data_IF_466104543325
#
_entry.id   IF_466104543325
#
_cell.length_a   1.000
_cell.length_b   1.000
_cell.length_c   1.000
_cell.angle_alpha   90.00
_cell.angle_beta   90.00
_cell.angle_gamma   90.00
#
_symmetry.space_group_name_H-M   'P 1'
#
loop_
_entity.id
_entity.type
_entity.pdbx_description
1 polymer ?
#
# COMPACT_ATOMS: atom_id res chain seq x y z
N UNK A 1 22.75 7.02 6.93
CA UNK A 1 23.17 6.20 5.15
C UNK A 1 24.33 7.68 4.99
N UNK A 2 25.45 7.34 5.12
CA UNK A 2 26.70 8.45 4.69
C UNK A 2 27.36 7.78 3.12
N UNK A 3 27.01 8.86 2.55
CA UNK A 3 27.03 8.90 0.49
C UNK A 3 25.94 8.86 -0.13
N UNK A 4 25.17 8.99 0.17
CA UNK A 4 24.00 8.95 -0.80
C UNK A 4 24.11 10.71 -2.00
N UNK A 5 23.94 10.39 -3.37
CA UNK A 5 23.84 11.51 -3.94
C UNK A 5 22.53 12.16 -4.01
N UNK A 6 22.82 13.43 -4.39
CA UNK A 6 21.53 14.19 -4.30
C UNK A 6 19.93 13.45 -4.84
N UNK A 7 19.67 13.02 -6.16
CA UNK A 7 19.60 12.27 -6.30
C UNK A 7 18.62 11.18 -5.71
N UNK A 8 19.15 10.07 -5.13
CA UNK A 8 18.89 8.93 -4.65
C UNK A 8 18.21 9.44 -3.25
N UNK A 9 19.33 10.77 -2.69
CA UNK A 9 18.04 11.20 -1.47
C UNK A 9 16.61 11.96 -1.80
N UNK A 10 16.69 12.71 -3.06
CA UNK A 10 15.16 12.74 -3.36
C UNK A 10 14.28 11.46 -4.06
N UNK A 11 14.78 10.66 -4.41
CA UNK A 11 14.14 9.63 -4.39
C UNK A 11 13.68 8.69 -3.05
N UNK A 12 14.80 9.15 -2.43
CA UNK A 12 13.87 8.17 -0.64
C UNK A 12 13.19 9.01 -0.34
N UNK A 13 12.93 10.43 -0.60
CA UNK A 13 12.32 11.25 0.29
C UNK A 13 11.05 10.91 -0.07
N UNK A 14 10.81 10.81 -1.53
CA UNK A 14 9.65 10.95 -2.29
C UNK A 14 9.07 9.66 -1.79
N UNK A 15 9.73 8.07 -1.63
CA UNK A 15 9.49 6.78 -1.31
C UNK A 15 8.78 7.21 -0.08
N UNK A 16 9.70 7.65 0.74
CA UNK A 16 9.23 7.22 2.53
C UNK A 16 8.20 8.42 2.78
N UNK A 17 7.77 9.33 1.75
CA UNK A 17 6.64 9.82 1.84
C UNK A 17 5.01 9.52 0.95
N UNK A 18 5.47 8.87 -0.16
CA UNK A 18 4.71 8.40 -0.81
C UNK A 18 3.89 7.23 0.30
N UNK A 19 5.14 6.09 0.69
CA UNK A 19 4.59 4.93 1.33
C UNK A 19 3.99 5.16 2.61
N UNK A 20 3.99 6.56 3.34
CA UNK A 20 3.62 6.58 4.49
C UNK A 20 1.87 7.15 4.02
N UNK A 21 2.25 7.94 3.36
CA UNK A 21 0.49 8.48 2.61
C UNK A 21 0.04 7.34 2.42
N UNK A 22 0.41 6.18 1.63
CA UNK A 22 -0.07 4.80 1.03
C UNK A 22 -0.58 4.12 2.59
N UNK A 23 0.42 3.66 3.24
CA UNK A 23 0.24 2.76 4.71
C UNK A 23 -1.18 3.56 5.22
N UNK A 24 -0.93 5.11 5.49
CA UNK A 24 -2.32 5.18 6.02
C UNK A 24 -3.94 5.34 5.13
N UNK A 25 -3.39 5.98 4.23
CA UNK A 25 -5.02 5.77 3.28
C UNK A 25 -5.41 4.28 3.14
N UNK A 26 -4.55 3.23 2.87
CA UNK A 26 -4.78 1.82 2.88
C UNK A 26 -5.41 0.98 4.00
N UNK A 27 -5.10 1.36 5.29
CA UNK A 27 -5.71 1.38 6.78
C UNK A 27 -6.78 2.37 6.39
N UNK A 28 -7.24 3.03 6.39
CA UNK A 28 -7.90 4.22 6.54
C UNK A 28 -9.19 3.54 5.44
N UNK A 29 -8.93 3.13 4.34
CA UNK A 29 -9.84 2.73 3.73
C UNK A 29 -10.42 1.39 3.76
N UNK A 30 -9.50 0.41 4.27
CA UNK A 30 -9.62 -1.02 5.06
C UNK A 30 -11.07 -0.81 6.33
N UNK A 31 -10.52 0.03 7.47
CA UNK A 31 -11.42 0.55 8.37
C UNK A 31 -12.61 0.95 7.95
N UNK A 32 -12.85 2.10 6.71
CA UNK A 32 -14.24 2.31 6.73
C UNK A 32 -14.84 1.67 5.71
N UNK A 33 -14.64 0.97 5.00
CA UNK A 33 -15.46 0.12 3.52
C UNK A 33 -15.40 -1.24 5.10
N UNK A 34 -14.80 -1.59 5.32
CA UNK A 34 -15.10 -2.59 6.46
C UNK A 34 -16.55 -2.23 7.33
N UNK A 35 -16.36 -1.52 7.90
CA UNK A 35 -17.14 -0.66 8.52
C UNK A 35 -18.76 -0.79 7.80
N UNK A 36 -19.38 -0.85 6.72
CA UNK A 36 -20.33 -0.82 6.27
C UNK A 36 -21.08 -2.29 6.34
N UNK A 37 -20.45 -3.30 7.01
CA UNK A 37 -21.24 -4.74 6.57
C UNK A 37 -20.87 -5.28 8.47
N UNK A 38 -22.03 -5.83 8.51
CA UNK A 38 -22.54 -6.21 9.50
C UNK A 38 -21.56 -7.51 10.45
N UNK A 39 -20.90 -8.36 9.29
CA UNK A 39 -20.10 -9.40 9.90
C UNK A 39 -19.11 -10.41 8.86
N UNK A 40 -18.82 -11.68 9.04
CA UNK A 40 -17.99 -12.09 8.16
C UNK A 40 -18.46 -12.65 6.77
N UNK A 41 -20.11 -12.77 6.48
CA UNK A 41 -20.49 -12.70 5.04
C UNK A 41 -20.69 -11.15 4.27
N UNK A 42 -20.30 -10.63 4.50
CA UNK A 42 -20.45 -9.15 3.94
C UNK A 42 -21.85 -8.62 3.93
N UNK A 43 -22.22 -9.21 4.74
CA UNK A 43 -23.92 -8.54 4.66
C UNK A 43 -23.94 -7.22 4.93
N UNK A 44 -24.47 -6.30 4.28
CA UNK A 44 -24.46 -4.72 4.98
C UNK A 44 -25.60 -4.68 5.85
N UNK A 45 -24.83 -3.42 6.50
CA UNK A 45 -25.65 -2.97 7.96
C UNK A 45 -27.09 -2.72 7.72
N UNK A 46 -27.73 -2.53 8.75
CA UNK A 46 -29.40 -2.24 8.03
C UNK A 46 -29.79 -0.65 7.77
N UNK A 47 -29.03 0.35 8.10
CA UNK A 47 -28.42 1.59 8.02
C UNK A 47 -27.79 1.69 6.98
N UNK A 48 -27.38 0.46 6.26
CA UNK A 48 -26.98 0.72 4.64
C UNK A 48 -27.89 -0.12 3.66
N UNK A 49 -29.19 1.40 2.77
CA UNK A 49 -30.24 1.05 2.16
C UNK A 49 -29.79 1.42 0.68
N UNK A 50 -30.26 1.21 -0.56
CA UNK A 50 -30.55 1.22 -1.35
C UNK A 50 -30.26 2.56 -1.72
N UNK A 51 -31.12 3.55 -1.40
CA UNK A 51 -30.99 5.04 -1.33
C UNK A 51 -30.01 5.77 -0.53
N UNK A 52 -29.04 5.38 -0.24
CA UNK A 52 -28.24 6.14 0.63
C UNK A 52 -26.80 5.62 0.31
N UNK A 53 -26.17 4.07 -0.09
CA UNK A 53 -25.50 3.61 -0.77
C UNK A 53 -24.44 4.55 -1.73
N UNK A 54 -24.99 4.96 -2.83
CA UNK A 54 -24.51 5.44 -3.78
C UNK A 54 -24.04 6.76 -3.07
N UNK A 55 -24.36 7.56 -2.22
CA UNK A 55 -23.60 8.88 -1.10
C UNK A 55 -22.53 8.25 -0.70
N UNK A 56 -22.52 7.06 0.07
CA UNK A 56 -21.93 5.97 1.07
C UNK A 56 -20.67 5.82 -0.25
N UNK A 57 -20.60 5.57 -1.03
CA UNK A 57 -19.63 5.22 -2.18
C UNK A 57 -18.57 6.32 -2.78
N UNK A 58 -19.76 7.14 -2.79
CA UNK A 58 -19.33 8.80 -3.25
C UNK A 58 -18.37 9.24 -2.36
N UNK A 59 -18.72 8.87 -1.54
CA UNK A 59 -17.61 9.82 -0.34
C UNK A 59 -16.61 8.84 -0.12
N UNK A 60 -16.34 7.70 -0.30
CA UNK A 60 -15.26 6.53 -0.07
C UNK A 60 -13.84 6.53 -1.71
N UNK A 61 -14.52 7.48 -2.44
CA UNK A 61 -13.66 7.47 -3.69
C UNK A 61 -12.40 8.16 -3.54
N UNK A 62 -12.05 9.67 -2.67
CA UNK A 62 -10.69 9.86 -2.39
C UNK A 62 -10.10 8.76 -1.54
N UNK A 63 -11.04 7.70 -0.95
CA UNK A 63 -9.82 6.53 -0.09
C UNK A 63 -8.89 5.70 -1.16
N UNK A 64 -9.91 5.41 -1.97
CA UNK A 64 -9.72 4.54 -2.83
C UNK A 64 -8.66 5.55 -3.71
N UNK A 65 -8.76 6.46 -4.29
CA UNK A 65 -7.83 7.09 -5.41
C UNK A 65 -6.71 7.57 -4.80
N UNK A 66 -6.56 8.04 -3.61
CA UNK A 66 -5.42 8.08 -2.69
C UNK A 66 -4.46 6.92 -2.41
N UNK A 67 -5.28 5.86 -2.09
CA UNK A 67 -4.68 4.39 -2.08
C UNK A 67 -3.80 4.49 -3.16
N UNK A 68 -4.50 4.33 -4.74
CA UNK A 68 -3.94 3.65 -5.61
C UNK A 68 -2.85 4.57 -6.26
N UNK A 69 -2.86 5.86 -6.12
CA UNK A 69 -1.88 6.65 -6.62
C UNK A 69 -0.87 7.18 -5.38
N UNK A 70 -1.37 6.87 -4.02
CA UNK A 70 0.33 6.77 -3.47
C UNK A 70 0.75 5.12 -3.65
N UNK A 71 0.00 4.11 -3.90
CA UNK A 71 1.11 2.74 -4.09
C UNK A 71 1.77 2.93 -4.66
N UNK A 72 1.16 3.65 -6.31
CA UNK A 72 1.90 3.21 -7.56
C UNK A 72 3.37 4.64 -7.24
N UNK A 73 3.04 5.49 -7.15
CA UNK A 73 4.21 6.67 -6.79
C UNK A 73 5.43 6.21 -5.51
N UNK A 74 4.90 5.43 -4.36
CA UNK A 74 5.72 4.89 -3.60
C UNK A 74 6.23 3.57 -4.37
N UNK A 75 5.80 2.73 -5.05
CA UNK A 75 6.46 1.42 -5.66
C UNK A 75 7.46 1.67 -6.81
N UNK A 76 7.27 2.80 -8.10
CA UNK A 76 7.91 3.48 -8.67
C UNK A 76 9.00 3.94 -8.07
N UNK A 77 9.01 5.12 -6.72
CA UNK A 77 10.50 5.78 -6.54
C UNK A 77 11.13 4.56 -5.61
N UNK A 78 10.38 3.82 -5.14
CA UNK A 78 11.17 2.90 -4.41
C UNK A 78 12.22 1.82 -5.42
N UNK A 79 11.66 1.50 -6.94
CA UNK A 79 12.65 1.03 -7.48
C UNK A 79 13.91 1.86 -7.81
N UNK A 80 13.24 3.09 -8.19
CA UNK A 80 14.18 4.52 -8.50
C UNK A 80 15.07 4.70 -7.56
N UNK A 81 14.87 4.77 -6.42
CA UNK A 81 15.68 4.57 -5.21
C UNK A 81 16.69 3.43 -5.57
N UNK A 82 16.36 2.52 -5.37
CA UNK A 82 17.41 0.87 -5.55
C UNK A 82 18.25 0.98 -6.49
N UNK A 83 17.59 1.45 -8.26
CA UNK A 83 18.77 1.82 -9.08
C UNK A 83 19.76 2.59 -8.81
N UNK A 84 19.08 4.01 -8.30
CA UNK A 84 20.53 5.42 -8.26
C UNK A 84 21.18 5.28 -6.98
N UNK A 85 20.60 4.67 -5.67
CA UNK A 85 21.62 4.28 -4.77
C UNK A 85 22.98 3.50 -4.42
N UNK A 86 22.60 2.89 -5.70
CA UNK A 86 23.99 1.83 -5.71
C UNK A 86 24.58 1.06 -4.10
N UNK A 87 23.34 0.87 -3.43
CA UNK A 87 23.84 0.49 -2.44
C UNK A 87 23.85 -1.19 -2.28
N UNK A 88 24.80 -1.43 -2.17
CA UNK A 88 25.09 -3.19 -2.19
C UNK A 88 23.84 -3.47 -1.15
N UNK A 89 22.70 -4.38 -1.53
CA UNK A 89 21.91 -5.43 -0.73
C UNK A 89 23.24 -6.06 -0.13
N UNK A 90 23.88 -6.60 -0.17
CA UNK A 90 24.60 -7.80 0.90
C UNK A 90 25.79 -7.11 1.48
N UNK A 91 25.21 -5.59 2.03
CA UNK A 91 26.03 -5.09 2.90
C UNK A 91 25.17 -4.31 3.73
N UNK A 92 23.99 -4.18 3.09
CA UNK A 92 22.46 -3.57 3.90
C UNK A 92 21.29 -4.76 4.34
N UNK A 93 21.64 -5.45 4.87
CA UNK A 93 20.56 -6.44 5.45
C UNK A 93 19.29 -6.26 5.14
N UNK A 94 19.07 -5.10 6.37
CA UNK A 94 17.62 -4.29 6.10
C UNK A 94 17.49 -3.70 5.46
N UNK A 95 17.78 -2.86 4.34
CA UNK A 95 17.36 -2.70 2.78
C UNK A 95 17.02 -3.91 2.17
N UNK A 96 17.65 -5.28 1.89
CA UNK A 96 17.50 -5.90 1.36
C UNK A 96 15.90 -7.34 2.22
N UNK A 97 16.20 -6.67 3.45
CA UNK A 97 15.06 -7.34 3.35
C UNK A 97 13.41 -6.93 2.98
N UNK A 98 13.43 -5.33 3.57
CA UNK A 98 12.90 -3.85 2.89
C UNK A 98 12.10 -4.51 1.30
N UNK A 99 13.31 -4.39 0.55
CA UNK A 99 13.26 -4.97 -1.24
C UNK A 99 12.27 -6.54 -1.21
N UNK A 100 12.80 -7.18 -0.30
CA UNK A 100 12.00 -8.73 -0.39
C UNK A 100 10.43 -8.58 0.02
N UNK A 101 10.04 -7.62 1.40
CA UNK A 101 8.90 -7.71 1.75
C UNK A 101 8.40 -7.12 0.73
N UNK A 102 8.76 -5.46 -0.27
CA UNK A 102 7.50 -4.89 -0.85
C UNK A 102 7.65 -5.66 -2.43
N UNK A 103 8.67 -6.69 -2.58
CA UNK A 103 8.75 -7.12 -4.02
C UNK A 103 7.25 -8.74 -4.01
N UNK A 104 7.67 -8.97 -2.71
CA UNK A 104 6.84 -10.50 -2.76
C UNK A 104 5.90 -9.82 -2.08
N UNK A 105 5.57 -8.55 -1.70
CA UNK A 105 4.00 -8.12 -1.36
C UNK A 105 2.85 -7.28 -2.65
N UNK A 106 4.28 -7.04 -3.52
CA UNK A 106 3.62 -6.22 -4.88
C UNK A 106 2.29 -7.22 -5.90
N UNK A 107 2.52 -8.36 -6.25
CA UNK A 107 1.92 -9.30 -7.04
C UNK A 107 0.41 -9.46 -6.41
N UNK A 108 0.07 -9.38 -5.16
CA UNK A 108 -0.93 -9.37 -4.67
C UNK A 108 -1.53 -8.05 -4.35
N UNK A 109 -0.84 -6.95 -3.97
CA UNK A 109 -1.17 -5.54 -3.85
C UNK A 109 -1.77 -4.97 -5.34
N UNK A 110 -0.89 -5.11 -6.83
CA UNK A 110 -1.10 -5.46 -8.30
C UNK A 110 -2.55 -5.91 -8.13
N UNK A 111 -2.89 -6.95 -7.76
CA UNK A 111 -3.84 -7.59 -8.26
C UNK A 111 -5.28 -6.80 -7.58
N UNK A 112 -5.25 -6.44 -5.93
CA UNK A 112 -6.04 -6.13 -5.47
C UNK A 112 -6.27 -4.26 -5.77
N UNK A 113 -5.62 -3.74 -6.19
CA UNK A 113 -5.50 -2.04 -6.76
C UNK A 113 -6.12 -2.62 -8.18
N UNK A 114 -6.17 -3.32 -8.92
CA UNK A 114 -6.65 -4.24 -10.17
C UNK A 114 -9.00 -3.66 -10.12
N UNK A 115 -8.79 -4.01 -8.64
CA UNK A 115 -9.91 -4.43 -8.20
C UNK A 115 -10.80 -2.84 -7.89
N UNK A 116 -9.32 -2.19 -7.10
CA UNK A 116 -9.73 -0.87 -6.74
C UNK A 116 -10.20 0.31 -7.85
N UNK A 117 -9.06 -0.18 -9.04
CA UNK A 117 -9.31 0.93 -10.23
C UNK A 117 -10.80 0.44 -10.80
N UNK A 118 -11.12 -0.53 -10.79
CA UNK A 118 -12.59 -0.69 -11.60
C UNK A 118 -13.88 0.17 -10.45
N UNK A 119 -13.63 0.10 -9.32
CA UNK A 119 -14.47 0.31 -8.34
C UNK A 119 -14.29 2.18 -8.69
N UNK A 120 -13.05 2.59 -8.53
CA UNK A 120 -12.87 4.22 -9.03
C UNK A 120 -13.44 4.69 -10.41
N UNK A 121 -12.93 3.55 -11.33
CA UNK A 121 -13.71 4.05 -13.13
C UNK A 121 -15.19 3.68 -12.97
N UNK A 122 -16.13 3.27 -12.03
CA UNK A 122 -17.23 2.89 -11.78
C UNK A 122 -17.94 3.88 -11.03
N UNK A 123 -17.57 4.65 -10.25
CA UNK A 123 -17.87 5.89 -9.03
C UNK A 123 -17.57 6.97 -10.12
N UNK A 124 -16.62 7.03 -11.21
CA UNK A 124 -16.30 8.39 -11.70
C UNK A 124 -17.06 7.97 -13.08
N UNK A 125 -17.70 7.01 -13.26
CA UNK A 125 -18.55 6.97 -14.93
C UNK A 125 -20.36 7.71 -14.63
N UNK A 126 -20.81 8.30 -15.55
CA UNK A 126 -22.24 8.59 -15.95
C UNK A 126 -23.16 7.48 -15.78
N UNK A 127 -22.39 6.38 -16.05
CA UNK A 127 -23.13 4.31 -15.67
C UNK A 127 -22.50 3.88 -14.57
N UNK A 128 -22.87 4.68 -13.22
CA UNK A 128 -22.77 4.63 -11.99
C UNK A 128 -23.83 3.38 -11.48
N UNK A 129 -23.43 2.16 -10.95
CA UNK A 129 -24.18 1.59 -10.17
C UNK A 129 -23.47 0.52 -9.52
N UNK A 130 -24.26 1.12 -7.94
CA UNK A 130 -23.44 0.84 -6.57
C UNK A 130 -23.75 -0.71 -6.68
N UNK A 131 -24.71 -1.37 -6.54
CA UNK A 131 -24.74 -3.15 -6.75
C UNK A 131 -23.37 -3.95 -7.09
N UNK A 132 -23.20 -2.92 -8.42
CA UNK A 132 -21.45 -3.75 -8.71
C UNK A 132 -20.52 -3.26 -8.39
N UNK A 133 -20.47 -1.82 -7.98
CA UNK A 133 -19.58 -1.35 -6.64
C UNK A 133 -19.40 -2.18 -5.49
N UNK A 134 -20.68 -2.44 -4.97
CA UNK A 134 -20.51 -3.17 -3.70
C UNK A 134 -19.86 -4.55 -4.10
N UNK A 135 -20.13 -5.04 -5.07
CA UNK A 135 -19.97 -6.58 -5.63
C UNK A 135 -17.81 -6.52 -5.96
N UNK A 136 -17.80 -5.62 -6.28
CA UNK A 136 -15.90 -5.38 -6.37
C UNK A 136 -15.47 -5.22 -4.95
N UNK A 137 -15.88 -4.39 -3.94
CA UNK A 137 -16.08 -4.18 -2.56
C UNK A 137 -15.67 -5.66 -1.95
N UNK A 138 -16.57 -6.17 -2.08
CA UNK A 138 -16.56 -7.49 -1.35
C UNK A 138 -15.95 -8.50 -2.27
N UNK A 139 -15.54 -8.65 -3.16
CA UNK A 139 -14.21 -9.50 -4.21
C UNK A 139 -13.21 -9.07 -3.41
N UNK A 140 -12.99 -8.11 -3.73
CA UNK A 140 -11.30 -7.02 -2.96
C UNK A 140 -10.98 -7.93 -1.19
N UNK A 141 -12.34 -7.96 -0.47
CA UNK A 141 -12.57 -8.49 0.69
C UNK A 141 -12.09 -9.94 0.66
N UNK A 142 -12.53 -11.02 -0.36
CA UNK A 142 -12.31 -12.07 -0.10
C UNK A 142 -11.36 -12.54 -0.66
N UNK A 143 -11.08 -12.03 -1.73
CA UNK A 143 -9.31 -12.37 -2.36
C UNK A 143 -8.43 -12.10 -1.16
N UNK A 144 -7.50 -12.71 -1.19
CA UNK A 144 -6.68 -12.65 -0.33
C UNK A 144 -6.95 -11.91 1.04
N UNK A 145 -7.89 -12.61 1.80
CA UNK A 145 -8.54 -12.42 2.77
C UNK A 145 -8.13 -11.95 4.00
N UNK A 146 -6.64 -12.52 3.99
CA UNK A 146 -5.50 -12.70 5.30
C UNK A 146 -4.70 -11.19 4.85
N UNK A 147 -4.32 -11.07 3.31
CA UNK A 147 -3.33 -10.10 2.92
C UNK A 147 -3.04 -8.76 3.64
N UNK A 148 -4.35 -8.39 3.53
CA UNK A 148 -4.51 -7.08 4.17
C UNK A 148 -3.32 -6.89 5.43
N UNK A 149 -4.00 -7.32 6.27
CA UNK A 149 -3.65 -7.89 7.58
C UNK A 149 -1.74 -7.72 7.74
N UNK A 150 -1.57 -8.76 7.16
CA UNK A 150 -0.19 -9.60 6.32
C UNK A 150 0.54 -8.05 6.28
N UNK A 151 -0.11 -7.81 5.26
CA UNK A 151 0.89 -6.56 4.36
C UNK A 151 0.77 -4.90 5.46
N UNK A 152 -0.30 -4.76 6.07
CA UNK A 152 0.33 -3.63 7.45
C UNK A 152 1.10 -4.05 8.41
N UNK A 153 1.50 -5.19 9.04
CA UNK A 153 2.19 -5.94 9.52
C UNK A 153 3.73 -5.38 8.92
N UNK A 154 3.96 -6.24 7.43
CA UNK A 154 5.17 -5.92 7.08
C UNK A 154 5.48 -4.70 6.74
N UNK A 155 4.74 -3.81 6.32
CA UNK A 155 5.30 -2.10 6.06
C UNK A 155 5.19 -1.55 7.94
N UNK A 156 5.10 -2.24 8.96
CA UNK A 156 5.36 -1.33 9.85
C UNK A 156 6.64 -2.48 10.06
N UNK A 157 6.82 -3.35 9.71
CA UNK A 157 8.35 -3.78 9.82
C UNK A 157 9.24 -3.26 9.03
N UNK A 158 9.01 -2.41 8.01
CA UNK A 158 9.86 -1.98 6.83
C UNK A 158 10.00 -0.49 7.63
N UNK A 159 9.21 0.08 8.72
CA UNK A 159 9.36 1.23 9.10
C UNK A 159 10.33 1.34 9.95
N UNK A 160 10.05 0.49 10.74
CA UNK A 160 11.45 -0.56 11.31
C UNK A 160 12.75 -0.33 10.86
N UNK A 161 12.63 -1.22 10.46
CA UNK A 161 14.15 -1.49 9.24
C UNK A 161 14.96 -0.08 8.97
N UNK A 162 13.74 0.35 8.15
CA UNK A 162 14.66 1.84 7.73
C UNK A 162 14.87 3.02 9.15
N UNK A 163 14.22 2.97 10.07
CA UNK A 163 14.68 3.52 11.47
C UNK A 163 15.86 3.34 11.90
N UNK A 164 16.15 1.88 12.71
CA UNK A 164 16.85 1.11 12.86
C UNK A 164 18.04 1.18 12.31
N UNK A 165 17.75 0.58 11.03
CA UNK A 165 18.67 -0.03 10.21
C UNK A 165 19.58 -0.96 10.65
N UNK A 166 19.25 -2.33 11.55
CA UNK A 166 19.85 -3.53 11.77
C UNK A 166 20.56 -3.98 10.60
N UNK A 167 21.42 -4.89 10.96
CA UNK A 167 22.46 -5.90 10.24
C UNK A 167 22.88 -5.12 9.12
N UNK A 168 22.69 -4.07 9.31
CA UNK A 168 24.20 -2.97 8.17
C UNK A 168 25.68 -3.95 8.50
N UNK A 169 26.54 -4.20 7.98
CA UNK A 169 27.89 -5.44 7.52
C UNK A 169 28.95 -3.30 8.01
N UNK A 170 29.45 -3.88 9.75
CA UNK A 170 30.65 -2.94 9.51
C UNK A 170 31.69 -3.50 8.97
N UNK A 171 32.62 -3.28 8.35
CA UNK A 171 33.93 -3.07 7.66
C UNK A 171 35.00 -3.10 8.85
N UNK A 172 34.67 -4.32 9.12
CA UNK A 172 36.04 -4.31 9.74
C UNK A 172 37.46 -4.38 9.62
N UNK A 173 38.12 -2.98 9.51
CA UNK A 173 39.45 -2.51 9.04
C UNK A 173 40.07 -2.83 9.90
N UNK A 174 40.63 -4.41 9.50
CA UNK A 174 41.61 -4.73 10.32
C UNK A 174 42.48 -3.95 9.71
N UNK A 175 43.25 -3.34 10.65
CA UNK A 175 44.45 -2.73 10.45
C UNK A 175 45.60 -3.65 11.28
N UNK A 176 46.32 -4.13 10.18
CA UNK A 176 47.53 -4.61 10.15
C UNK A 176 49.07 -4.04 9.39
#
# INVERSE_FOLDING_TARGET
>A
MKNLNKFSSYTLYITCLSGAVWLGSYITRLFVTYRLFQEKDFVLKDYVTPQNLDGIFSTLLPAFWVTLASYSVFFIFFILFLVTAKLSLKNNGWLFIITLIIFLTFPFEAYLMSIDYKVVGLLTSDAFNSAEVLNFIIERFKVFSSFPVIEIFCYFAVIYLIIFQPLTKKIITEKH
#
